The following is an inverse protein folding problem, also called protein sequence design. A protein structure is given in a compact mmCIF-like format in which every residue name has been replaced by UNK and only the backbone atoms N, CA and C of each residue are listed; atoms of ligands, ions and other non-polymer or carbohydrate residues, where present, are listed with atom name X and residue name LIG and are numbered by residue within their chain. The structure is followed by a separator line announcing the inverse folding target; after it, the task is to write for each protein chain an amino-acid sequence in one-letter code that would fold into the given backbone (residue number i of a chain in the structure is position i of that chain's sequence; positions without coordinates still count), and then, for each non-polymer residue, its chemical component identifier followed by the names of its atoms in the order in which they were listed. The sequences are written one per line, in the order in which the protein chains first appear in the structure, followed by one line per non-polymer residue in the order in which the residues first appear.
data_IF_612873747580
#
_entry.id   IF_612873747580
#
_cell.length_a   1.000
_cell.length_b   1.000
_cell.length_c   1.000
_cell.angle_alpha   90.00
_cell.angle_beta   90.00
_cell.angle_gamma   90.00
#
_symmetry.space_group_name_H-M   'P 1'
#
loop_
_entity.id
_entity.type
_entity.pdbx_description
1 polymer ?
#
# COMPACT_ATOMS: atom_id res chain seq x y z
N UNK A 1 5.45 -7.84 -7.43
CA UNK A 1 4.84 -6.33 -6.85
C UNK A 1 3.25 -5.95 -7.71
N UNK A 2 2.86 -6.27 -8.39
CA UNK A 2 1.49 -6.21 -9.39
C UNK A 2 0.87 -6.48 -8.48
N UNK A 3 0.77 -7.60 -7.42
CA UNK A 3 -0.37 -7.64 -6.31
C UNK A 3 -0.51 -6.76 -5.67
N UNK A 4 0.48 -6.03 -4.97
CA UNK A 4 0.64 -4.55 -4.04
C UNK A 4 0.40 -3.82 -5.05
N UNK A 5 0.61 -3.76 -6.08
CA UNK A 5 -0.37 -2.51 -6.49
C UNK A 5 -1.44 -2.17 -6.86
N UNK A 6 -2.26 -3.20 -7.22
CA UNK A 6 -3.19 -3.49 -7.27
C UNK A 6 -4.25 -2.96 -6.10
N UNK A 7 -3.88 -3.72 -4.92
CA UNK A 7 -3.87 -3.43 -3.57
C UNK A 7 -3.79 -1.54 -3.07
N UNK A 8 -2.94 -1.08 -3.73
CA UNK A 8 -2.92 0.65 -3.56
C UNK A 8 -3.22 0.82 -4.52
N UNK A 9 -3.72 0.70 -5.25
CA UNK A 9 -4.72 1.26 -6.76
C UNK A 9 -6.23 1.11 -6.02
N UNK A 10 -6.42 -0.16 -5.51
CA UNK A 10 -8.23 0.13 -4.83
C UNK A 10 -8.28 0.92 -3.75
N UNK A 11 -7.14 1.32 -2.94
CA UNK A 11 -6.93 2.07 -1.47
C UNK A 11 -6.14 3.48 -2.35
N UNK A 12 -6.90 4.20 -2.33
CA UNK A 12 -6.13 5.49 -3.19
C UNK A 12 -5.04 6.35 -1.68
N UNK A 13 -5.64 5.89 -0.25
CA UNK A 13 -4.84 6.80 0.79
C UNK A 13 -3.42 5.72 0.45
N UNK A 14 -2.87 5.04 0.02
CA UNK A 14 -1.71 4.48 -0.14
C UNK A 14 -1.07 4.19 -1.34
N UNK A 15 -1.50 5.04 -2.52
CA UNK A 15 -0.97 5.92 -3.33
C UNK A 15 0.48 6.41 -3.85
N UNK A 16 0.79 7.04 -2.36
CA UNK A 16 2.38 7.22 -2.02
C UNK A 16 3.57 5.97 -1.95
N UNK A 17 3.02 4.46 -1.63
CA UNK A 17 3.78 3.26 -1.68
C UNK A 17 4.11 3.35 -3.24
N UNK A 18 3.00 3.47 -4.13
CA UNK A 18 3.22 2.52 -5.58
C UNK A 18 4.59 2.76 -6.07
N UNK A 19 5.38 3.91 -5.64
CA UNK A 19 6.42 4.28 -6.24
C UNK A 19 8.11 3.32 -5.35
N UNK A 20 7.22 2.69 -4.58
CA UNK A 20 8.57 1.53 -3.95
C UNK A 20 8.26 0.09 -4.48
N UNK A 21 7.19 -0.24 -4.90
CA UNK A 21 6.96 -0.82 -5.93
C UNK A 21 7.53 -1.11 -7.21
N UNK A 22 7.47 0.01 -8.19
CA UNK A 22 7.90 0.11 -8.68
C UNK A 22 9.72 0.17 -8.69
N UNK A 23 10.02 0.59 -8.00
CA UNK A 23 11.31 0.59 -7.69
C UNK A 23 12.23 -0.63 -7.71
N UNK A 24 11.22 -1.74 -6.69
CA UNK A 24 11.79 -2.86 -6.54
C UNK A 24 11.49 -3.73 -7.72
N UNK A 25 10.74 -3.57 -8.78
CA UNK A 25 10.52 -4.36 -10.43
C UNK A 25 11.41 -4.28 -10.82
N UNK A 26 11.88 -2.41 -11.02
CA UNK A 26 12.79 -2.29 -11.79
C UNK A 26 14.19 -2.53 -11.95
N UNK A 27 14.43 -2.90 -10.51
CA UNK A 27 15.69 -3.44 -9.95
C UNK A 27 16.34 -4.70 -9.57
N UNK A 28 14.58 -5.80 -9.75
CA UNK A 28 14.71 -7.07 -9.10
C UNK A 28 16.00 -7.94 -9.85
N UNK A 29 16.31 -7.88 -11.19
CA UNK A 29 17.01 -8.35 -11.92
C UNK A 29 18.62 -7.55 -11.94
N UNK A 30 18.87 -6.37 -11.60
CA UNK A 30 19.84 -5.95 -12.07
C UNK A 30 20.65 -5.30 -10.07
N UNK A 31 19.44 -4.69 -9.37
CA UNK A 31 20.23 -4.32 -7.78
C UNK A 31 19.38 -4.68 -7.25
N UNK A 32 19.72 -6.48 -6.65
CA UNK A 32 18.68 -6.77 -5.38
C UNK A 32 18.92 -5.91 -3.96
N UNK A 33 20.35 -5.23 -4.26
CA UNK A 33 20.74 -4.50 -2.51
C UNK A 33 19.33 -2.92 -2.69
N UNK A 34 19.06 -2.47 -3.83
CA UNK A 34 18.33 -1.71 -3.74
C UNK A 34 16.60 -2.20 -3.56
N UNK A 35 16.48 -3.25 -4.14
CA UNK A 35 15.31 -4.00 -4.09
C UNK A 35 14.63 -4.30 -2.60
N UNK A 36 16.06 -4.27 -1.73
CA UNK A 36 15.88 -4.91 -0.35
C UNK A 36 15.23 -2.92 0.62
N UNK A 37 16.43 -2.35 -0.36
CA UNK A 37 16.28 -1.36 0.28
C UNK A 37 15.03 -0.43 0.49
N UNK A 38 14.53 -0.47 -0.85
CA UNK A 38 12.85 0.19 -1.10
C UNK A 38 12.10 -0.88 -0.15
N UNK A 39 11.83 -2.43 -0.43
CA UNK A 39 11.11 -2.93 1.02
C UNK A 39 11.47 -3.23 1.92
N UNK A 40 12.56 -2.65 2.58
CA UNK A 40 12.39 -1.74 3.54
C UNK A 40 11.44 -0.42 4.16
N UNK A 41 11.99 0.32 3.06
CA UNK A 41 11.09 1.45 3.48
C UNK A 41 9.52 1.41 3.08
N UNK A 42 8.92 0.27 2.44
CA UNK A 42 7.53 0.26 1.48
C UNK A 42 6.84 -0.07 2.71
N UNK A 43 7.57 -1.53 3.61
CA UNK A 43 6.73 -1.68 4.98
C UNK A 43 6.81 -1.19 6.14
N UNK A 44 8.17 0.00 6.29
CA UNK A 44 8.10 0.92 7.15
C UNK A 44 7.35 2.15 6.91
N UNK A 45 7.01 2.68 6.00
CA UNK A 45 5.81 3.54 5.36
C UNK A 45 4.55 3.04 5.51
N UNK A 46 3.92 2.01 5.18
CA UNK A 46 2.71 1.19 5.66
C UNK A 46 2.37 1.01 7.08
N UNK A 47 3.43 0.77 7.83
CA UNK A 47 3.78 0.62 9.50
C UNK A 47 3.47 1.52 9.91
N UNK A 48 3.80 3.04 9.70
CA UNK A 48 3.93 4.30 10.30
C UNK A 48 2.39 5.00 9.60
N UNK A 49 2.36 4.86 8.47
CA UNK A 49 0.94 5.24 8.41
C UNK A 49 -0.12 4.62 8.74
N UNK A 50 -0.56 3.66 8.75
CA UNK A 50 -1.05 2.45 10.17
C UNK A 50 -1.22 2.89 11.31
N UNK A 51 0.00 3.38 12.06
CA UNK A 51 -0.06 3.47 13.67
C UNK A 51 -0.44 5.07 13.65
N UNK A 52 -0.07 6.29 12.46
CA UNK A 52 -0.69 7.63 12.26
C UNK A 52 -2.39 7.79 12.30
N UNK A 53 -2.92 6.47 11.53
CA UNK A 53 -4.13 6.56 11.51
C UNK A 53 -4.61 6.04 12.84
N UNK A 54 -4.13 5.18 13.61
CA UNK A 54 -4.66 4.69 14.53
C UNK A 54 -4.28 5.37 15.98
N UNK A 55 -3.77 6.46 15.39
CA UNK A 55 -3.46 7.70 16.41
C UNK A 55 -2.53 7.30 17.72
N UNK A 56 -1.82 5.86 17.12
CA UNK A 56 -0.32 5.03 18.37
C UNK A 56 0.79 6.11 18.65
N UNK A 57 1.06 6.42 19.00
CA UNK A 57 2.19 7.05 19.66
C UNK A 57 3.35 6.09 19.43
N UNK A 58 4.40 6.63 18.29
CA UNK A 58 6.15 6.43 18.09
C UNK A 58 6.68 7.41 19.16
N UNK A 59 7.93 5.96 20.12
CA UNK A 59 9.01 6.70 20.13
C UNK A 59 9.80 7.19 19.20
N UNK A 60 10.05 7.23 18.07
CA UNK A 60 10.77 7.01 17.20
C UNK A 60 12.26 6.51 16.77
N UNK A 61 12.24 5.83 18.08
CA UNK A 61 13.63 4.82 18.07
C UNK A 61 13.82 3.65 17.65
N UNK A 62 12.21 3.13 17.22
CA UNK A 62 11.56 1.94 16.80
C UNK A 62 12.81 0.68 16.09
N UNK A 63 13.03 -0.24 16.00
CA UNK A 63 13.80 -1.05 15.04
C UNK A 63 12.42 -1.50 14.22
N UNK A 64 12.51 -1.87 12.93
CA UNK A 64 12.06 -2.00 11.90
C UNK A 64 10.94 -3.58 12.48
N UNK A 65 11.11 -4.35 12.72
CA UNK A 65 10.78 -5.47 13.59
C UNK A 65 9.84 -5.28 14.39
N UNK A 66 9.77 -3.91 15.25
CA UNK A 66 8.84 -3.60 16.28
C UNK A 66 7.99 -2.72 15.64
N UNK A 67 8.29 -1.89 15.04
CA UNK A 67 7.30 -1.22 14.16
C UNK A 67 6.19 -1.47 13.59
N UNK A 68 6.80 -3.01 12.86
CA UNK A 68 5.60 -3.78 11.82
C UNK A 68 5.08 -4.61 13.01
N UNK A 69 5.46 -5.02 14.17
CA UNK A 69 4.18 -5.29 15.13
C UNK A 69 3.44 -4.55 15.93
N UNK A 70 4.20 -3.53 15.96
CA UNK A 70 3.22 -2.43 17.20
C UNK A 70 2.22 -1.78 15.77
N UNK A 71 2.49 -1.57 13.89
CA UNK A 71 1.18 -1.64 13.39
C UNK A 71 0.30 -2.66 12.98
N UNK A 72 0.55 -3.99 13.02
CA UNK A 72 -0.21 -4.87 13.27
C UNK A 72 -0.98 -5.10 14.63
N UNK A 73 -0.58 -4.79 15.32
CA UNK A 73 -1.13 -4.98 16.80
C UNK A 73 -2.24 -3.70 16.91
N UNK A 74 -1.80 -2.78 16.49
CA UNK A 74 -2.95 -1.40 16.28
C UNK A 74 -3.76 -1.66 15.64
N UNK A 75 -4.04 -2.33 14.38
CA UNK A 75 -5.22 -2.63 13.68
C UNK A 75 -6.59 -3.35 14.07
N UNK A 76 -6.46 -3.53 15.59
CA UNK A 76 -7.29 -4.07 16.33
C UNK A 76 -8.40 -5.15 16.12
N UNK A 77 -7.51 -6.68 16.11
CA UNK A 77 -7.96 -7.70 15.86
C UNK A 77 -8.19 -8.19 17.34
N UNK A 78 -9.68 -8.91 17.04
CA UNK A 78 -10.13 -9.92 18.10
C UNK A 78 -9.27 -11.09 18.41
N UNK A 79 -8.37 -10.65 19.83
CA UNK A 79 -7.64 -11.17 20.13
C UNK A 79 -7.89 -12.90 20.15
N UNK A 80 -7.64 -13.43 19.25
CA UNK A 80 -7.57 -15.04 18.93
C UNK A 80 -6.45 -15.51 18.76
N UNK A 81 -5.83 -16.95 19.39
CA UNK A 81 -4.12 -17.22 19.23
C UNK A 81 -3.44 -17.19 17.96
N UNK A 82 -4.09 -17.46 17.21
CA UNK A 82 -4.01 -17.79 15.69
C UNK A 82 -2.73 -16.30 15.57
N UNK A 83 -3.68 -14.99 15.60
CA UNK A 83 -2.99 -14.01 14.86
C UNK A 83 -1.79 -13.49 15.80
N UNK A 84 -1.29 -14.18 16.95
CA UNK A 84 -0.59 -13.49 17.58
C UNK A 84 0.85 -14.17 17.06
N UNK A 85 0.27 -15.42 16.42
CA UNK A 85 1.47 -16.34 15.90
C UNK A 85 1.69 -15.65 14.44
N UNK A 86 0.62 -15.28 13.60
CA UNK A 86 0.93 -14.22 12.38
C UNK A 86 1.96 -12.70 12.10
N UNK A 87 1.70 -11.99 13.71
CA UNK A 87 1.90 -10.60 14.50
C UNK A 87 3.90 -11.25 14.66
N UNK A 88 4.03 -12.40 15.37
CA UNK A 88 5.12 -12.93 15.24
C UNK A 88 5.82 -13.32 13.92
N UNK A 89 5.43 -14.23 13.30
CA UNK A 89 5.99 -14.48 12.07
C UNK A 89 6.28 -12.85 11.06
N UNK A 90 5.32 -12.11 10.69
CA UNK A 90 5.59 -10.70 10.40
C UNK A 90 7.24 -10.27 11.23
N UNK A 91 6.90 -10.30 12.11
CA UNK A 91 7.74 -9.62 13.00
C UNK A 91 9.23 -10.16 12.70
N UNK A 92 9.59 -11.35 12.38
CA UNK A 92 10.60 -12.66 12.29
C UNK A 92 10.99 -11.91 10.57
N UNK A 93 10.05 -12.22 9.80
CA UNK A 93 11.03 -11.76 8.68
C UNK A 93 11.07 -10.35 8.30
N UNK A 94 10.71 -9.64 8.83
CA UNK A 94 10.83 -7.68 8.89
C UNK A 94 12.32 -7.76 9.50
N UNK A 95 12.27 -8.52 10.37
CA UNK A 95 13.89 -8.48 11.25
C UNK A 95 15.02 -9.33 9.93
N UNK A 96 14.67 -10.39 9.21
CA UNK A 96 15.49 -11.33 8.73
C UNK A 96 15.61 -9.96 7.42
N UNK A 97 14.52 -9.40 7.43
CA UNK A 97 14.41 -8.39 5.84
C UNK A 97 16.06 -7.00 6.33
N UNK A 98 15.50 -6.40 7.51
CA UNK A 98 16.72 -5.58 8.09
C UNK A 98 18.05 -6.46 8.16
N UNK A 99 18.40 -7.41 8.70
CA UNK A 99 19.85 -8.13 8.63
C UNK A 99 20.00 -7.83 7.28
N UNK A 100 19.26 -8.58 6.59
CA UNK A 100 19.71 -8.97 5.25
C UNK A 100 20.26 -7.15 4.51
N UNK A 101 19.33 -6.29 4.50
CA UNK A 101 19.55 -5.26 3.66
C UNK A 101 20.89 -4.33 4.83
N UNK A 102 21.41 -4.83 5.73
CA UNK A 102 22.52 -4.60 6.64
C UNK A 102 23.57 -5.60 6.05
N UNK A 103 23.80 -6.80 5.72
CA UNK A 103 24.38 -7.83 5.16
C UNK A 103 24.84 -6.98 3.69
N UNK A 104 24.07 -6.81 3.14
CA UNK A 104 24.21 -6.49 1.19
C UNK A 104 24.16 -4.63 0.76
N UNK A 105 23.42 -3.96 1.78
CA UNK A 105 23.67 -2.67 1.53
C UNK A 105 25.27 -2.06 1.93
N UNK A 106 25.67 -1.33 1.35
CA UNK A 106 26.54 -0.39 1.11
C UNK A 106 27.02 0.22 1.86
N UNK A 107 27.07 -0.06 3.12
CA UNK A 107 27.29 1.02 4.38
C UNK A 107 28.29 0.20 5.11
N UNK A 108 29.28 -0.35 4.76
CA UNK A 108 30.13 -0.94 5.17
C UNK A 108 31.32 -0.46 5.05
N UNK A 109 31.91 0.70 5.73
CA UNK A 109 32.97 1.49 5.25
C UNK A 109 34.04 0.83 4.90
N UNK A 110 34.54 0.58 3.79
CA UNK A 110 36.03 0.08 3.37
C UNK A 110 35.64 -1.02 2.43
N UNK A 111 34.26 -1.22 2.20
CA UNK A 111 34.56 -2.35 0.72
C UNK A 111 34.33 -1.89 -0.60
N UNK A 112 35.05 -3.50 -1.36
CA UNK A 112 35.28 -2.42 -2.54
C UNK A 112 33.97 -3.34 -3.61
N UNK A 113 34.14 -2.64 -4.84
CA UNK A 113 32.70 -2.79 -5.86
C UNK A 113 32.54 -4.26 -6.22
N UNK A 114 33.31 -5.31 -5.74
CA UNK A 114 34.12 -6.75 -6.21
C UNK A 114 33.07 -7.12 -5.33
N UNK A 115 33.48 -6.62 -3.87
CA UNK A 115 32.97 -7.79 -2.87
C UNK A 115 31.79 -7.01 -2.26
N UNK A 116 30.90 -6.03 -2.99
CA UNK A 116 29.29 -5.92 -2.82
C UNK A 116 28.98 -6.90 -4.12
N UNK A 117 29.57 -7.02 -4.78
CA UNK A 117 28.62 -7.68 -6.35
C UNK A 117 28.67 -8.98 -5.81
N UNK A 118 29.58 -9.72 -5.03
CA UNK A 118 29.84 -11.29 -4.49
C UNK A 118 29.05 -11.29 -3.86
N UNK A 119 28.12 -10.15 -2.47
CA UNK A 119 27.53 -10.43 -1.63
C UNK A 119 26.07 -10.43 -2.28
N UNK A 120 25.96 -9.78 -3.22
CA UNK A 120 24.21 -9.85 -4.19
C UNK A 120 24.37 -11.04 -4.54
N UNK A 121 25.58 -11.44 -5.19
CA UNK A 121 25.28 -12.99 -6.01
C UNK A 121 25.68 -14.29 -4.56
N UNK A 122 26.06 -14.09 -3.95
CA UNK A 122 25.58 -14.87 -2.87
C UNK A 122 24.06 -15.41 -2.23
N UNK A 123 23.77 -14.93 -2.85
CA UNK A 123 21.84 -15.12 -2.44
C UNK A 123 21.32 -15.97 -4.18
N UNK A 124 21.42 -17.03 -3.70
CA UNK A 124 20.33 -17.54 -5.22
C UNK A 124 19.22 -17.05 -5.11
N UNK A 125 18.78 -17.12 -6.83
CA UNK A 125 17.76 -16.35 -7.57
C UNK A 125 16.26 -17.15 -6.70
N UNK A 126 15.95 -17.94 -6.25
CA UNK A 126 14.90 -18.32 -5.56
C UNK A 126 14.47 -17.92 -3.92
N UNK A 127 15.88 -17.73 -3.27
CA UNK A 127 15.28 -16.65 -2.13
C UNK A 127 15.37 -15.44 -2.52
N UNK A 128 16.22 -14.77 -3.56
CA UNK A 128 15.46 -13.50 -3.48
C UNK A 128 14.08 -13.38 -4.03
N UNK A 129 13.66 -14.25 -5.22
CA UNK A 129 12.30 -13.97 -5.15
C UNK A 129 11.20 -14.28 -4.18
N UNK A 130 11.63 -15.52 -3.49
CA UNK A 130 10.67 -15.27 -1.95
C UNK A 130 11.19 -14.35 -1.41
N UNK A 131 12.36 -13.51 -1.09
CA UNK A 131 12.06 -12.38 0.14
C UNK A 131 11.09 -11.35 -0.92
N UNK A 132 11.28 -11.00 -2.32
CA UNK A 132 9.91 -10.01 -3.11
C UNK A 132 8.34 -9.94 -2.50
N UNK A 133 8.42 -11.34 -3.08
CA UNK A 133 7.18 -12.23 -2.64
C UNK A 133 6.58 -11.85 -1.49
N UNK A 134 7.55 -12.46 0.06
CA UNK A 134 7.55 -12.29 1.21
C UNK A 134 6.59 -10.57 1.52
N UNK A 135 7.44 -9.89 1.00
CA UNK A 135 7.27 -8.12 1.14
C UNK A 135 6.00 -7.95 0.24
N UNK A 136 5.77 -8.61 -0.62
CA UNK A 136 4.48 -8.36 -1.24
C UNK A 136 3.33 -8.41 -0.85
N UNK A 137 2.99 -9.81 -0.24
CA UNK A 137 2.32 -10.28 0.64
C UNK A 137 1.86 -9.82 1.89
N UNK A 138 3.01 -9.35 2.79
CA UNK A 138 3.11 -8.81 3.63
C UNK A 138 2.56 -7.14 3.62
N UNK A 139 3.15 -6.54 2.77
CA UNK A 139 2.39 -5.35 2.18
C UNK A 139 0.71 -5.60 2.16
N UNK A 140 0.52 -6.75 0.86
CA UNK A 140 -0.85 -6.53 0.87
C UNK A 140 -1.45 -6.94 2.01
N UNK A 141 -1.12 -7.60 2.81
CA UNK A 141 -1.81 -8.14 4.25
C UNK A 141 -2.22 -6.94 5.20
N UNK A 142 -1.18 -6.22 5.25
CA UNK A 142 -1.09 -5.46 5.90
C UNK A 142 -2.54 -3.81 5.79
N UNK A 143 -1.94 -3.60 4.25
CA UNK A 143 -3.07 -2.75 3.52
C UNK A 143 -4.42 -3.04 3.97
N UNK A 144 -4.84 -4.32 3.46
CA UNK A 144 -6.39 -5.15 3.48
C UNK A 144 -6.90 -5.31 4.97
N UNK A 145 -5.97 -5.79 5.80
CA UNK A 145 -6.48 -5.88 6.55
C UNK A 145 -6.80 -4.73 7.51
N UNK A 146 -5.65 -3.20 7.76
CA UNK A 146 -5.92 -2.66 7.87
C UNK A 146 -7.53 -1.95 7.67
N UNK A 147 -7.83 -2.00 6.34
CA UNK A 147 -9.41 -1.21 5.26
C UNK A 147 -10.26 -1.96 5.85
N UNK A 148 -9.98 -3.54 5.93
CA UNK A 148 -10.95 -4.27 6.57
C UNK A 148 -11.37 -3.90 7.97
N UNK A 149 -10.70 -3.71 9.17
CA UNK A 149 -11.03 -3.35 10.26
C UNK A 149 -10.84 -2.05 10.67
N UNK A 150 -10.62 -0.99 9.58
CA UNK A 150 -10.98 0.18 9.55
C UNK A 150 -11.64 0.53 8.44
N UNK A 151 -12.80 -0.59 8.58
CA UNK A 151 -13.82 0.51 7.31
C UNK A 151 -13.90 1.69 6.94
N UNK A 152 -13.69 2.58 6.23
CA UNK A 152 -13.73 4.20 6.48
C UNK A 152 -15.35 4.27 7.47
N UNK A 153 -15.27 4.24 8.49
CA UNK A 153 -16.72 4.18 9.30
C UNK A 153 -16.72 5.89 8.49
N UNK A 154 -18.02 6.27 7.23
CA UNK A 154 -18.58 7.49 7.12
C UNK A 154 -18.68 7.69 8.67
N UNK A 155 -18.37 9.08 8.86
CA UNK A 155 -18.69 9.26 9.72
C UNK A 155 -20.05 10.07 9.73
N UNK A 156 -20.72 9.69 10.12
CA UNK A 156 -22.50 9.38 10.38
C UNK A 156 -22.86 10.67 10.75
N UNK A 157 -22.26 11.83 10.31
CA UNK A 157 -22.11 13.32 10.26
C UNK A 157 -22.03 13.94 8.92
N UNK A 158 -21.65 13.43 7.78
CA UNK A 158 -21.61 14.42 6.61
C UNK A 158 -22.20 13.50 5.45
N UNK A 159 -22.86 12.05 6.21
CA UNK A 159 -24.13 11.97 5.23
C UNK A 159 -25.28 12.82 5.21
N UNK A 160 -24.58 13.98 4.56
CA UNK A 160 -25.50 14.74 3.71
C UNK A 160 -25.27 13.63 2.53
N UNK A 161 -26.08 12.72 1.88
CA UNK A 161 -25.53 11.54 0.98
C UNK A 161 -25.82 12.75 -0.21
N UNK A 162 -24.51 12.27 -0.73
CA UNK A 162 -23.88 13.15 -1.90
C UNK A 162 -24.69 12.75 -2.87
N UNK A 163 -25.46 13.45 -3.14
CA UNK A 163 -26.74 13.10 -4.42
C UNK A 163 -25.77 13.39 -5.36
N UNK A 164 -26.29 12.20 -6.62
CA UNK A 164 -25.59 12.51 -8.01
C UNK A 164 -25.79 13.80 -8.47
N UNK A 165 -27.17 14.23 -8.20
CA UNK A 165 -27.05 15.67 -8.58
C UNK A 165 -26.12 16.82 -8.28
N UNK A 166 -26.12 16.80 -7.13
CA UNK A 166 -24.61 17.58 -6.29
C UNK A 166 -22.87 17.18 -6.74
N UNK A 167 -22.71 16.13 -7.74
CA UNK A 167 -21.66 16.02 -8.04
C UNK A 167 -21.76 16.34 -9.74
N UNK A 168 -22.70 16.98 -10.41
CA UNK A 168 -22.44 17.01 -11.84
C UNK A 168 -21.20 17.34 -12.50
N UNK A 169 -20.23 18.27 -11.63
CA UNK A 169 -19.02 18.20 -12.55
C UNK A 169 -17.95 16.85 -12.35
N UNK A 170 -18.23 16.17 -11.49
CA UNK A 170 -17.72 15.00 -11.48
C UNK A 170 -18.13 13.55 -12.33
N UNK A 171 -19.04 13.81 -12.86
CA UNK A 171 -20.84 12.94 -13.18
C UNK A 171 -19.86 13.54 -14.85
N UNK A 172 -19.98 14.39 -15.23
CA UNK A 172 -19.35 14.76 -16.67
C UNK A 172 -17.68 14.54 -17.05
N UNK A 173 -16.80 14.78 -16.13
CA UNK A 173 -15.51 14.37 -15.84
C UNK A 173 -15.61 12.65 -16.09
N UNK A 174 -16.02 11.96 -15.26
CA UNK A 174 -16.56 10.59 -15.49
C UNK A 174 -16.87 9.88 -16.36
N UNK A 175 -18.03 10.29 -16.79
CA UNK A 175 -18.68 9.81 -18.81
C UNK A 175 -17.30 10.38 -19.48
N UNK A 176 -17.02 11.56 -19.60
CA UNK A 176 -16.05 11.86 -20.59
C UNK A 176 -14.94 11.03 -20.46
N UNK A 177 -14.84 10.52 -19.80
CA UNK A 177 -13.56 9.71 -19.35
C UNK A 177 -14.01 8.15 -20.24
N UNK A 178 -14.82 7.35 -19.44
CA UNK A 178 -15.42 6.05 -19.89
C UNK A 178 -16.45 5.82 -20.65
N UNK A 179 -17.44 7.12 -21.20
CA UNK A 179 -18.59 6.74 -22.36
C UNK A 179 -19.72 6.10 -21.31
N UNK A 180 -20.27 5.81 -22.53
CA UNK A 180 -21.53 5.00 -21.69
C UNK A 180 -21.83 3.56 -21.87
N UNK A 181 -22.11 3.10 -21.43
CA UNK A 181 -22.29 1.17 -21.23
C UNK A 181 -23.90 1.37 -22.19
N UNK A 182 -23.45 0.64 -23.38
CA UNK A 182 -24.91 -0.17 -23.78
C UNK A 182 -24.99 -1.61 -23.82
N UNK A 183 -26.33 -1.83 -23.46
CA UNK A 183 -26.86 -3.44 -23.36
C UNK A 183 -28.35 -3.41 -24.27
N UNK A 184 -28.25 -3.74 -25.41
CA UNK A 184 -29.44 -3.76 -26.34
C UNK A 184 -29.90 -2.32 -26.62
N UNK A 185 -30.95 -1.87 -26.35
CA UNK A 185 -31.97 -0.70 -26.33
C UNK A 185 -31.67 0.13 -25.37
N UNK A 186 -30.96 -0.45 -24.13
CA UNK A 186 -30.28 0.53 -23.17
C UNK A 186 -29.08 1.26 -23.24
N UNK A 187 -29.17 2.23 -22.27
CA UNK A 187 -27.87 3.07 -22.42
C UNK A 187 -27.70 3.68 -20.46
N UNK A 188 -26.51 3.41 -20.40
CA UNK A 188 -25.96 4.12 -18.60
C UNK A 188 -25.13 4.48 -19.30
N UNK A 189 -24.87 6.05 -18.08
CA UNK A 189 -23.50 6.46 -18.39
C UNK A 189 -22.60 5.92 -17.15
N UNK A 190 -21.18 6.09 -17.38
CA UNK A 190 -20.54 5.24 -16.41
C UNK A 190 -20.53 5.80 -14.87
N UNK A 191 -20.80 7.33 -14.79
CA UNK A 191 -20.93 7.71 -13.16
C UNK A 191 -22.50 7.08 -12.93
N UNK A 192 -23.20 6.48 -13.56
CA UNK A 192 -24.63 6.56 -12.80
C UNK A 192 -24.21 4.78 -12.82
N UNK A 193 -23.67 4.33 -13.35
CA UNK A 193 -23.25 2.59 -13.16
C UNK A 193 -22.38 3.35 -12.17
N UNK A 194 -21.12 3.88 -11.92
CA UNK A 194 -20.87 3.86 -10.44
C UNK A 194 -21.05 3.87 -9.37
N UNK A 195 -22.08 4.98 -9.75
CA UNK A 195 -23.42 5.72 -8.41
C UNK A 195 -24.25 4.68 -7.71
N UNK A 196 -24.91 3.49 -8.50
CA UNK A 196 -25.83 2.75 -8.66
C UNK A 196 -25.66 1.37 -8.33
N UNK A 197 -24.25 1.17 -8.72
CA UNK A 197 -23.94 -0.04 -8.47
C UNK A 197 -22.69 -0.52 -7.37
N UNK A 198 -21.81 0.85 -7.20
CA UNK A 198 -20.66 0.58 -6.28
C UNK A 198 -20.34 2.31 -5.65
N UNK A 199 -21.37 2.75 -4.76
CA UNK A 199 -21.80 4.02 -4.14
C UNK A 199 -20.35 4.39 -3.18
N UNK A 200 -19.51 3.07 -3.14
CA UNK A 200 -18.67 3.93 -2.08
C UNK A 200 -17.20 4.23 -2.94
N UNK A 201 -16.71 3.36 -4.37
CA UNK A 201 -16.15 3.38 -5.34
C UNK A 201 -16.42 5.07 -6.11
N UNK A 202 -17.89 5.69 -6.08
CA UNK A 202 -18.07 6.64 -6.77
C UNK A 202 -17.81 7.82 -6.00
N UNK A 203 -18.13 8.00 -4.21
CA UNK A 203 -17.40 9.31 -3.50
C UNK A 203 -16.02 8.27 -3.19
N UNK A 204 -15.05 7.90 -3.63
CA UNK A 204 -13.68 7.94 -3.94
C UNK A 204 -12.88 8.56 -4.83
N UNK A 205 -13.67 8.13 -6.15
CA UNK A 205 -13.14 8.85 -6.97
C UNK A 205 -13.80 10.40 -7.34
N UNK A 206 -14.91 10.61 -6.66
CA UNK A 206 -15.69 11.83 -6.47
C UNK A 206 -14.79 12.64 -5.59
N UNK A 207 -14.14 11.89 -4.53
CA UNK A 207 -12.94 13.25 -3.32
C UNK A 207 -11.55 12.75 -4.50
N UNK A 208 -11.42 11.91 -5.03
CA UNK A 208 -10.04 12.38 -5.79
C UNK A 208 -10.04 13.55 -7.11
N UNK A 209 -10.94 13.35 -7.21
CA UNK A 209 -11.42 14.40 -8.67
C UNK A 209 -11.37 15.85 -7.44
N UNK A 210 -12.07 16.11 -6.63
CA UNK A 210 -11.76 17.20 -5.80
C UNK A 210 -10.60 17.58 -5.71
N UNK A 211 -9.97 16.61 -4.61
CA UNK A 211 -8.46 16.99 -4.42
C UNK A 211 -7.37 17.54 -5.63
N UNK A 212 -7.65 17.03 -6.80
CA UNK A 212 -7.27 17.33 -7.94
C UNK A 212 -7.44 18.51 -8.45
N UNK A 213 -8.40 19.24 -8.38
CA UNK A 213 -9.03 20.77 -8.87
C UNK A 213 -8.61 21.71 -7.57
N UNK A 214 -8.12 21.37 -6.41
CA UNK A 214 -7.28 22.33 -5.35
C UNK A 214 -5.74 22.66 -5.78
N UNK A 215 -5.34 21.58 -6.13
CA UNK A 215 -4.10 21.40 -6.31
C UNK A 215 -4.06 22.10 -8.06
N UNK A 216 -4.80 22.27 -8.48
CA UNK A 216 -4.38 23.30 -9.62
C UNK A 216 -4.88 24.51 -10.06
N UNK A 217 -5.21 25.23 -8.28
CA UNK A 217 -5.77 26.53 -7.90
C UNK A 217 -4.95 27.35 -6.77
N UNK A 218 -3.22 26.33 -6.83
CA UNK A 218 -2.35 27.00 -5.58
C UNK A 218 -0.91 27.57 -6.87
#
# INVERSE_FOLDING_TARGET
MEKLKKVIEQYGRWSEYSMYADRIEAHIDSDFSLCIENSKSLIEGISKQICKEKNVILSGDESFNRLVKIAFDAIGHRREGCINIIGGSLSAIAHQLGDLRTAIGATSHGMTSEELKDRNDSLNTITKEFLIDSVEIIGCFLIRNFENENPRILTSLDNESLSYENAQDFNEFWDELFGDFEMGDYSYTASEVLYNVDNEAYINEYKGFKENQELEHD
#
